data_IF_142141751278
#
_entry.id   IF_142141751278
#
_cell.length_a   1.000
_cell.length_b   1.000
_cell.length_c   1.000
_cell.angle_alpha   90.00
_cell.angle_beta   90.00
_cell.angle_gamma   90.00
#
_symmetry.space_group_name_H-M   'P 1'
#
loop_
_entity.id
_entity.type
_entity.pdbx_description
1 polymer ?
#
# COMPACT_ATOMS: atom_id res chain seq x y z
N UNK A 1 2.45 14.57 26.09
CA UNK A 1 2.41 13.10 26.08
C UNK A 1 2.62 13.16 24.51
N UNK A 2 3.46 12.82 24.19
CA UNK A 2 3.93 12.02 23.03
C UNK A 2 3.55 10.85 22.49
N UNK A 3 2.31 10.36 22.22
CA UNK A 3 2.35 8.86 21.84
C UNK A 3 2.88 8.67 20.42
N UNK A 4 3.80 8.02 19.98
CA UNK A 4 4.74 7.91 19.11
C UNK A 4 3.64 6.81 18.18
N UNK A 5 2.82 7.65 17.56
CA UNK A 5 1.82 7.39 16.39
C UNK A 5 2.14 6.20 15.46
N UNK A 6 2.86 5.06 16.20
CA UNK A 6 3.59 4.16 14.57
C UNK A 6 2.06 3.54 14.10
N UNK A 7 2.23 3.79 12.86
CA UNK A 7 1.36 3.33 11.99
C UNK A 7 1.45 1.42 11.80
N UNK A 8 -0.05 0.98 11.97
CA UNK A 8 0.44 -0.49 11.91
C UNK A 8 -0.58 -1.04 11.07
N UNK A 9 -0.27 -1.67 9.87
CA UNK A 9 -1.14 -2.51 9.03
C UNK A 9 -1.33 -3.85 9.36
N UNK A 10 -2.36 -4.21 9.61
CA UNK A 10 -3.14 -5.28 10.26
C UNK A 10 -3.25 -6.61 9.18
N UNK A 11 -4.07 -5.94 7.78
CA UNK A 11 -4.32 -6.88 6.82
C UNK A 11 -4.29 -6.00 5.63
N UNK A 12 -4.31 -6.82 4.38
CA UNK A 12 -5.00 -6.35 3.09
C UNK A 12 -6.60 -7.05 2.94
N UNK A 13 -7.00 -6.06 2.36
CA UNK A 13 -8.54 -6.71 2.07
C UNK A 13 -8.82 -5.97 0.58
N UNK A 14 -9.33 -7.07 -0.05
CA UNK A 14 -8.54 -8.49 -0.26
C UNK A 14 -7.56 -8.84 0.58
N UNK A 15 -7.10 -10.07 0.74
CA UNK A 15 -5.94 -10.39 1.40
C UNK A 15 -4.72 -10.60 0.49
N UNK A 16 -4.77 -11.28 -0.83
CA UNK A 16 -4.69 -11.36 -2.05
C UNK A 16 -4.63 -10.37 -3.21
N UNK A 17 -4.06 -9.41 -3.92
CA UNK A 17 -4.77 -8.67 -5.26
C UNK A 17 -4.11 -8.88 -6.02
N UNK A 18 -4.47 -9.11 -7.22
CA UNK A 18 -3.76 -9.18 -8.14
C UNK A 18 -4.10 -7.69 -9.08
N UNK A 19 -3.24 -7.37 -9.99
CA UNK A 19 -2.63 -5.94 -10.41
C UNK A 19 -2.55 -6.48 -11.89
N UNK A 20 -2.88 -6.45 -13.04
CA UNK A 20 -2.95 -6.50 -14.24
C UNK A 20 -1.86 -5.56 -14.43
N UNK A 21 -0.48 -5.70 -15.49
CA UNK A 21 0.11 -4.30 -16.00
C UNK A 21 -1.33 -3.48 -16.96
N UNK A 22 -1.64 -4.24 -17.83
CA UNK A 22 -3.04 -4.20 -18.86
C UNK A 22 -4.12 -4.89 -18.07
N UNK A 23 -4.80 -4.00 -17.71
CA UNK A 23 -6.43 -4.36 -17.24
C UNK A 23 -6.70 -3.48 -16.59
N UNK A 24 -7.97 -3.65 -15.49
CA UNK A 24 -8.23 -2.87 -14.77
C UNK A 24 -7.74 -2.82 -13.57
N UNK A 25 -7.73 -1.99 -13.10
CA UNK A 25 -6.71 -1.43 -11.83
C UNK A 25 -7.47 -1.89 -10.56
N UNK A 26 -6.75 -2.93 -9.14
CA UNK A 26 -7.56 -3.14 -8.30
C UNK A 26 -7.55 -2.23 -7.64
N UNK A 27 -8.61 -2.09 -6.75
CA UNK A 27 -9.02 -1.59 -5.36
C UNK A 27 -8.85 -2.36 -4.07
N UNK A 28 -8.23 -1.94 -3.27
CA UNK A 28 -7.95 -2.88 -2.17
C UNK A 28 -8.06 -1.50 -0.83
N UNK A 29 -8.44 -2.52 0.54
CA UNK A 29 -8.20 -1.39 1.80
C UNK A 29 -7.07 -2.00 2.67
N UNK A 30 -6.32 -1.27 3.33
CA UNK A 30 -5.16 -1.47 4.43
C UNK A 30 -6.28 -1.09 5.52
N UNK A 31 -6.17 -2.39 6.36
CA UNK A 31 -6.63 -2.11 7.30
C UNK A 31 -5.78 -2.41 8.70
N UNK A 32 -5.71 -1.49 9.54
CA UNK A 32 -4.80 -1.52 10.75
C UNK A 32 -5.19 0.01 11.50
N UNK A 33 -3.93 1.06 12.28
CA UNK A 33 -4.46 1.56 12.90
C UNK A 33 -3.46 3.01 12.33
N UNK A 34 -3.97 4.12 13.00
CA UNK A 34 -3.28 5.89 13.08
C UNK A 34 -3.09 5.77 11.12
N UNK A 35 -3.44 5.80 10.45
CA UNK A 35 -3.94 5.97 9.39
C UNK A 35 -3.82 7.79 9.55
N UNK A 36 -3.52 8.45 8.14
CA UNK A 36 -3.42 9.87 8.34
C UNK A 36 -3.70 10.15 6.80
N UNK A 37 -3.58 11.28 6.31
CA UNK A 37 -3.18 11.70 4.86
C UNK A 37 -2.04 12.12 4.88
N UNK A 38 -1.20 12.46 5.74
CA UNK A 38 0.54 12.46 5.84
C UNK A 38 1.26 11.66 5.53
N UNK A 39 0.56 10.22 5.05
CA UNK A 39 1.47 9.47 4.73
C UNK A 39 1.58 8.61 3.51
N UNK A 40 2.48 8.11 3.19
CA UNK A 40 2.75 7.74 1.56
C UNK A 40 2.76 6.41 1.60
N UNK A 41 1.70 5.36 0.76
CA UNK A 41 2.04 4.12 0.40
C UNK A 41 2.33 3.58 -0.79
N UNK A 42 3.41 3.02 -0.73
CA UNK A 42 3.90 2.37 -1.54
C UNK A 42 3.97 0.97 -1.87
N UNK A 43 4.46 0.55 -2.87
CA UNK A 43 5.05 -0.85 -3.33
C UNK A 43 6.48 -1.40 -3.12
N UNK A 44 6.69 -2.78 -2.72
CA UNK A 44 8.01 -3.17 -2.15
C UNK A 44 8.51 -4.42 -2.10
N UNK A 45 9.60 -4.51 -2.47
CA UNK A 45 10.15 -6.18 -2.72
C UNK A 45 10.09 -6.85 -1.12
N UNK A 46 10.56 -6.18 0.15
CA UNK A 46 10.76 -6.69 1.06
C UNK A 46 9.73 -6.27 2.11
N UNK A 47 9.68 -7.20 3.26
CA UNK A 47 8.46 -6.82 4.30
C UNK A 47 9.26 -5.57 5.32
N UNK A 48 10.02 -5.31 5.23
CA UNK A 48 10.96 -4.12 6.03
C UNK A 48 10.92 -2.96 4.84
N UNK A 49 10.31 -2.53 3.88
CA UNK A 49 10.21 -1.33 3.23
C UNK A 49 11.12 -1.16 2.00
N UNK A 50 12.28 -1.89 2.04
CA UNK A 50 13.04 -1.88 0.99
C UNK A 50 12.81 -2.60 0.05
N UNK A 51 13.73 -1.94 -1.33
CA UNK A 51 13.77 -2.18 -2.52
C UNK A 51 12.01 -1.56 -3.16
N UNK A 52 11.51 -0.41 -2.44
CA UNK A 52 10.20 0.25 -3.25
C UNK A 52 10.29 0.10 -4.98
N UNK A 53 9.43 -0.06 -5.51
CA UNK A 53 9.18 -0.45 -6.59
C UNK A 53 8.45 0.89 -7.79
N UNK A 54 9.39 1.61 -7.74
CA UNK A 54 8.89 2.94 -8.40
C UNK A 54 7.47 2.98 -9.63
N UNK A 55 7.92 1.73 -10.50
CA UNK A 55 6.81 1.54 -11.48
C UNK A 55 5.43 1.29 -10.94
N UNK A 56 5.47 1.23 -9.75
CA UNK A 56 3.93 1.33 -9.26
C UNK A 56 3.74 2.28 -8.60
N UNK A 57 2.11 3.05 -8.83
CA UNK A 57 1.61 4.01 -7.83
C UNK A 57 0.81 2.75 -6.80
N UNK A 58 0.26 3.92 -5.64
CA UNK A 58 -0.57 3.12 -4.46
C UNK A 58 -1.20 4.58 -4.04
N UNK A 59 -2.61 5.05 -5.23
CA UNK A 59 -3.02 6.17 -4.46
C UNK A 59 -4.31 6.21 -3.79
N UNK A 60 -4.49 7.20 -2.81
CA UNK A 60 -5.51 7.16 -1.89
C UNK A 60 -7.07 6.79 -3.24
N UNK A 61 -8.04 6.01 -2.82
CA UNK A 61 -9.01 5.83 -3.71
C UNK A 61 -9.96 6.97 -2.75
N UNK A 62 -9.92 8.20 -4.09
CA UNK A 62 -10.44 9.45 -3.45
C UNK A 62 -12.55 9.00 -4.00
N UNK A 63 -12.70 8.09 -4.34
CA UNK A 63 -14.04 7.14 -4.56
C UNK A 63 -15.16 7.34 -3.44
N UNK A 64 -13.74 6.69 -2.41
CA UNK A 64 -14.66 5.87 -0.89
C UNK A 64 -13.90 6.76 0.19
N UNK A 65 -14.34 6.48 1.60
CA UNK A 65 -14.10 6.67 2.30
C UNK A 65 -13.06 6.07 3.01
N UNK A 66 -11.78 6.93 3.61
CA UNK A 66 -10.60 6.51 4.54
C UNK A 66 -10.84 6.88 5.83
N UNK A 67 -10.54 6.29 6.73
CA UNK A 67 -10.45 6.37 7.84
C UNK A 67 -9.19 6.36 8.81
N UNK A 68 -9.21 6.52 9.91
CA UNK A 68 -7.67 6.28 10.55
C UNK A 68 -7.42 4.78 10.91
N UNK A 69 -8.21 3.59 10.13
CA UNK A 69 -8.28 2.34 10.42
C UNK A 69 -8.35 1.89 9.38
N UNK A 70 -8.94 2.30 8.38
CA UNK A 70 -8.99 1.72 6.77
C UNK A 70 -8.95 2.71 6.05
N UNK A 71 -7.59 2.62 4.97
CA UNK A 71 -7.16 3.27 4.22
C UNK A 71 -7.54 2.84 2.72
N UNK A 72 -8.41 3.16 1.87
CA UNK A 72 -8.37 2.57 0.77
C UNK A 72 -7.64 3.33 -0.44
N UNK A 73 -7.25 2.28 -1.24
CA UNK A 73 -6.31 2.82 -2.12
C UNK A 73 -6.75 1.88 -3.68
N UNK A 74 -6.24 2.32 -4.60
CA UNK A 74 -5.83 1.97 -6.09
C UNK A 74 -4.36 2.08 -6.50
N UNK A 75 -4.08 0.95 -6.91
CA UNK A 75 -2.94 -0.13 -7.56
C UNK A 75 -3.07 0.50 -9.14
N UNK A 76 -1.42 1.38 -9.49
CA UNK A 76 -1.34 1.77 -11.06
C UNK A 76 -0.47 1.22 -11.18
N UNK A 77 -0.12 -0.34 -11.81
CA UNK A 77 1.91 -0.76 -12.52
C UNK A 77 1.18 -0.05 -13.84
N UNK A 78 2.63 0.80 -14.09
CA UNK A 78 3.05 1.63 -15.26
C UNK A 78 3.52 0.35 -16.21
N UNK A 79 3.31 0.64 -17.38
CA UNK A 79 3.99 -0.07 -18.37
C UNK A 79 5.88 -0.32 -18.30
N UNK A 80 5.38 -1.73 -18.51
CA UNK A 80 6.89 -2.40 -18.48
C UNK A 80 6.87 -2.51 -16.88
N UNK A 81 6.72 -2.36 -15.79
CA UNK A 81 6.38 -2.66 -14.64
C UNK A 81 6.71 -4.44 -14.16
N UNK A 82 7.70 -4.91 -13.16
CA UNK A 82 8.16 -6.03 -13.39
C UNK A 82 6.79 -7.33 -12.74
N UNK A 83 6.92 -8.30 -13.11
CA UNK A 83 6.02 -9.25 -12.07
C UNK A 83 6.42 -9.68 -10.85
N UNK A 84 5.53 -10.30 -10.20
CA UNK A 84 6.14 -10.58 -8.90
C UNK A 84 5.28 -10.41 -7.84
N UNK A 85 5.38 -11.22 -6.43
CA UNK A 85 4.87 -10.77 -5.43
C UNK A 85 5.29 -9.53 -4.67
N UNK A 86 4.55 -8.60 -4.17
CA UNK A 86 5.21 -7.41 -3.62
C UNK A 86 4.61 -7.22 -2.38
N UNK A 87 4.97 -6.18 -1.39
CA UNK A 87 4.26 -5.74 -0.13
C UNK A 87 3.77 -4.56 -0.42
N UNK A 88 2.94 -4.30 0.54
CA UNK A 88 1.84 -2.70 0.25
C UNK A 88 2.75 -2.28 1.93
N UNK A 89 3.13 -1.07 1.78
CA UNK A 89 4.21 -0.51 2.88
C UNK A 89 3.75 0.65 3.05
N UNK A 90 3.75 1.41 3.87
CA UNK A 90 3.56 2.67 4.28
C UNK A 90 5.32 3.47 4.85
N UNK A 91 5.28 4.62 4.54
CA UNK A 91 6.10 5.64 5.25
C UNK A 91 4.81 7.17 5.54
N UNK A 92 5.63 7.26 6.75
CA UNK A 92 5.37 8.62 7.35
C UNK A 92 6.19 9.50 7.89
N UNK A 93 6.42 10.61 7.30
CA UNK A 93 7.87 11.54 7.16
C UNK A 93 9.02 11.17 6.70
N UNK A 94 8.83 10.38 5.50
CA UNK A 94 9.89 9.34 5.29
C UNK A 94 10.53 8.45 5.85
N UNK A 95 10.20 8.25 6.99
CA UNK A 95 10.13 7.32 7.73
C UNK A 95 9.17 5.72 7.49
N UNK A 96 9.89 4.76 7.20
CA UNK A 96 9.17 3.74 7.06
C UNK A 96 8.43 3.21 8.44
N UNK A 97 6.76 2.91 8.49
CA UNK A 97 6.39 2.29 9.50
C UNK A 97 6.18 0.92 9.22
N UNK A 98 5.58 0.37 8.71
CA UNK A 98 4.93 -1.13 7.98
C UNK A 98 5.13 -1.37 6.85
N UNK A 99 4.99 -2.52 6.79
CA UNK A 99 4.12 -3.65 5.56
C UNK A 99 3.53 -4.82 5.28
N UNK A 100 2.71 -4.80 4.49
CA UNK A 100 2.30 -5.74 4.89
C UNK A 100 2.19 -6.75 3.13
N UNK A 101 2.29 -8.35 3.22
CA UNK A 101 2.66 -8.85 1.84
C UNK A 101 1.26 -9.29 1.11
N UNK A 102 0.63 -9.03 -0.37
CA UNK A 102 -0.18 -9.45 -0.80
C UNK A 102 -0.75 -8.68 -2.13
N UNK A 103 0.02 -7.78 -2.64
CA UNK A 103 0.08 -7.67 -3.77
C UNK A 103 0.51 -8.27 -4.73
N UNK A 104 0.18 -8.55 -6.13
CA UNK A 104 1.07 -9.24 -7.32
C UNK A 104 0.51 -8.44 -8.48
N UNK A 105 1.84 -8.43 -9.35
CA UNK A 105 1.91 -7.72 -10.39
C UNK A 105 2.18 -8.70 -11.21
N UNK A 106 1.00 -8.90 -12.33
CA UNK A 106 0.98 -9.96 -13.56
C UNK A 106 0.80 -9.33 -15.04
#
# INVERSE_FOLDING_TARGET
MSSDNKIEIKRLDPKNVVSPVIGPRPHLKIIGSNFSDDMYVYACKKGDGTQEVADITIDKDESTESTDRQWCVVVTPQLGAAAGDLYVAIKLDGKFQDAEPGLKVV
#
